data_IF_503463943958
#
_entry.id   IF_503463943958
#
_cell.length_a   1.000
_cell.length_b   1.000
_cell.length_c   1.000
_cell.angle_alpha   90.00
_cell.angle_beta   90.00
_cell.angle_gamma   90.00
#
_symmetry.space_group_name_H-M   'P 1'
#
loop_
_entity.id
_entity.type
_entity.pdbx_description
1 polymer ?
#
# COMPACT_ATOMS: atom_id res chain seq x y z
N UNK A 1 3.67 -27.87 -11.95
CA UNK A 1 4.21 -26.88 -13.02
C UNK A 1 2.99 -25.73 -12.88
N UNK A 2 3.44 -24.18 -12.49
CA UNK A 2 2.38 -23.26 -12.65
C UNK A 2 2.74 -23.17 -14.31
N UNK A 3 1.47 -22.43 -14.54
CA UNK A 3 0.67 -22.44 -15.92
C UNK A 3 1.31 -21.32 -16.54
N UNK A 4 2.19 -20.98 -18.09
CA UNK A 4 2.32 -20.30 -18.62
C UNK A 4 1.21 -18.54 -18.61
N UNK A 5 -0.20 -18.74 -18.19
CA UNK A 5 -1.10 -17.64 -17.93
C UNK A 5 -1.06 -17.48 -16.78
N UNK A 6 -0.10 -17.73 -15.55
CA UNK A 6 -0.18 -17.57 -14.37
C UNK A 6 1.20 -16.58 -14.03
N UNK A 7 2.21 -16.65 -15.09
CA UNK A 7 3.34 -16.66 -15.01
C UNK A 7 3.21 -15.12 -16.30
N UNK A 8 2.15 -15.04 -16.70
CA UNK A 8 1.95 -13.83 -17.30
C UNK A 8 0.76 -12.65 -16.95
N UNK A 9 0.47 -13.31 -15.99
CA UNK A 9 -0.59 -12.27 -15.26
C UNK A 9 0.27 -11.30 -14.30
N UNK A 10 -0.37 -10.24 -14.69
CA UNK A 10 0.72 -8.73 -13.47
C UNK A 10 -0.20 -8.43 -13.07
N UNK A 11 0.29 -7.45 -11.85
CA UNK A 11 -0.43 -6.77 -10.79
C UNK A 11 0.06 -6.11 -10.69
N UNK A 12 -0.13 -4.49 -9.38
CA UNK A 12 0.49 -3.75 -9.35
C UNK A 12 0.98 -3.33 -8.59
N UNK A 13 1.39 -2.61 -7.73
CA UNK A 13 2.35 -2.12 -6.35
C UNK A 13 2.32 -0.60 -6.59
N UNK A 14 1.37 -0.03 -5.32
CA UNK A 14 1.35 1.35 -4.79
C UNK A 14 2.26 1.39 -3.95
N UNK A 15 3.26 2.21 -3.98
CA UNK A 15 4.51 2.89 -3.39
C UNK A 15 4.43 3.87 -2.74
N UNK A 16 3.95 4.08 -1.08
CA UNK A 16 3.88 5.24 -0.44
C UNK A 16 5.20 5.56 0.42
N UNK A 17 5.54 6.76 0.13
CA UNK A 17 6.73 6.97 0.93
C UNK A 17 6.86 8.50 1.33
N UNK A 18 6.67 8.55 2.68
CA UNK A 18 6.17 9.98 3.46
C UNK A 18 7.21 9.82 4.89
N UNK A 19 7.44 10.73 5.11
CA UNK A 19 7.89 11.41 6.22
C UNK A 19 7.04 12.04 7.35
N UNK A 20 6.68 11.16 8.59
CA UNK A 20 5.95 12.02 9.35
C UNK A 20 6.11 13.69 10.17
N UNK A 21 5.33 14.16 10.21
CA UNK A 21 5.26 16.06 10.99
C UNK A 21 5.43 15.30 12.38
N UNK A 22 5.20 16.68 13.61
CA UNK A 22 6.06 16.32 14.56
C UNK A 22 4.12 16.34 15.37
N UNK A 23 3.22 16.16 14.13
CA UNK A 23 2.14 15.96 15.04
C UNK A 23 1.53 15.12 14.42
N UNK A 24 1.56 13.68 15.13
CA UNK A 24 0.78 12.29 14.70
C UNK A 24 -0.21 12.08 15.08
N UNK A 25 -1.04 12.88 15.83
CA UNK A 25 -2.24 11.85 16.63
C UNK A 25 -3.28 11.53 15.65
N UNK A 26 -3.31 10.34 16.27
CA UNK A 26 -4.55 9.16 15.74
C UNK A 26 -3.76 8.86 14.52
N UNK A 27 -2.83 9.20 14.14
CA UNK A 27 -2.15 8.66 13.14
C UNK A 27 -2.32 6.63 12.96
N UNK A 28 -1.34 5.99 13.78
CA UNK A 28 -1.49 4.75 14.09
C UNK A 28 -2.38 4.46 14.40
N UNK A 29 -3.72 4.43 14.98
CA UNK A 29 -5.18 3.82 15.35
C UNK A 29 -5.73 4.10 14.00
N UNK A 30 -5.59 5.08 13.01
CA UNK A 30 -6.15 5.56 11.59
C UNK A 30 -5.17 4.71 10.28
N UNK A 31 -4.03 4.73 10.31
CA UNK A 31 -3.38 3.38 9.90
C UNK A 31 -3.74 2.18 9.74
N UNK A 32 -3.94 1.53 11.27
CA UNK A 32 -4.61 0.16 11.03
C UNK A 32 -5.65 0.00 10.32
N UNK A 33 -6.66 0.60 10.48
CA UNK A 33 -8.15 1.09 9.95
C UNK A 33 -7.88 0.76 8.65
N UNK A 34 -7.20 1.91 8.07
CA UNK A 34 -7.17 2.05 6.89
C UNK A 34 -6.15 0.47 6.48
N UNK A 35 -5.55 0.10 6.99
CA UNK A 35 -5.06 -1.72 6.35
C UNK A 35 -6.53 -2.34 6.38
N UNK A 36 -6.56 -2.54 7.34
CA UNK A 36 -7.80 -3.65 7.53
C UNK A 36 -8.59 -3.08 6.59
N UNK A 37 -9.15 -1.61 6.17
CA UNK A 37 -10.31 -1.73 5.32
C UNK A 37 -9.81 -2.39 4.16
N UNK A 38 -8.70 -2.19 3.68
CA UNK A 38 -7.80 -2.17 2.57
C UNK A 38 -8.11 -3.49 2.42
N UNK A 39 -7.72 -3.99 3.27
CA UNK A 39 -7.71 -6.28 2.86
C UNK A 39 -8.86 -6.70 2.77
N UNK A 40 -9.89 -5.67 2.72
CA UNK A 40 -11.51 -5.96 2.49
C UNK A 40 -11.95 -5.70 0.81
N UNK A 41 -11.12 -4.70 0.19
CA UNK A 41 -11.52 -4.36 -0.84
C UNK A 41 -11.18 -5.11 -2.35
N UNK A 42 -11.84 -5.35 -2.96
CA UNK A 42 -11.89 -6.52 -4.17
C UNK A 42 -10.86 -6.30 -4.85
N UNK A 43 -9.87 -6.92 -5.12
CA UNK A 43 -8.39 -7.10 -6.09
C UNK A 43 -7.45 -6.71 -4.94
N UNK A 44 -7.59 -6.72 -3.64
CA UNK A 44 -6.46 -6.13 -2.94
C UNK A 44 -5.69 -7.74 -2.71
N UNK A 45 -4.72 -7.11 -2.83
CA UNK A 45 -3.58 -9.01 -2.74
C UNK A 45 -2.31 -8.68 -1.39
N UNK A 46 -2.08 -7.48 -1.04
CA UNK A 46 -1.19 -7.34 -0.03
C UNK A 46 -0.94 -6.22 0.57
N UNK A 47 0.37 -5.93 1.51
CA UNK A 47 0.61 -5.00 1.92
C UNK A 47 1.67 -5.37 3.02
N UNK A 48 2.82 -4.22 2.26
CA UNK A 48 4.07 -4.25 3.76
C UNK A 48 4.49 -2.97 3.82
N UNK A 49 5.05 -2.98 5.34
CA UNK A 49 5.36 -1.17 5.48
C UNK A 49 6.26 -1.42 6.59
N UNK A 50 7.24 -0.57 6.46
CA UNK A 50 8.13 -0.04 7.36
C UNK A 50 8.32 1.10 7.58
N UNK A 51 9.10 1.77 8.96
CA UNK A 51 8.76 3.06 9.32
C UNK A 51 10.07 3.28 10.29
N UNK A 52 10.76 3.91 10.15
CA UNK A 52 12.22 4.16 10.84
C UNK A 52 11.84 5.05 12.09
N UNK A 53 12.88 4.86 13.41
CA UNK A 53 12.36 5.96 14.52
C UNK A 53 12.57 7.48 13.90
N UNK A 54 12.71 8.28 12.77
CA UNK A 54 13.38 8.94 12.00
C UNK A 54 11.90 9.55 11.69
N UNK A 55 10.77 8.55 11.34
CA UNK A 55 9.74 9.32 10.46
C UNK A 55 9.59 8.89 8.79
N UNK A 56 10.90 8.52 8.55
CA UNK A 56 10.87 7.85 7.22
C UNK A 56 10.35 6.86 7.19
N UNK A 57 8.86 6.36 6.22
CA UNK A 57 8.27 5.20 6.30
C UNK A 57 8.27 4.61 4.17
N UNK A 58 7.61 3.52 4.43
CA UNK A 58 7.12 2.98 3.43
C UNK A 58 6.28 2.64 3.15
N UNK A 59 5.35 2.38 2.68
CA UNK A 59 4.25 1.32 2.75
C UNK A 59 3.75 0.90 1.14
N UNK A 60 3.84 -0.41 1.11
CA UNK A 60 3.30 -0.53 -0.49
C UNK A 60 2.47 -1.83 -0.39
N UNK A 61 1.21 -1.49 -1.32
CA UNK A 61 0.12 -2.15 -1.30
C UNK A 61 0.22 -3.06 -2.94
N UNK A 62 -0.63 -4.26 -2.95
CA UNK A 62 -0.42 -4.79 -3.75
C UNK A 62 -2.09 -4.81 -4.68
N UNK A 63 -2.43 -4.98 -5.57
CA UNK A 63 -3.16 -4.80 -6.04
C UNK A 63 -3.77 -5.66 -7.75
N UNK A 64 -4.54 -6.09 -8.07
CA UNK A 64 -4.67 -6.91 -9.01
C UNK A 64 -4.80 -6.11 -10.57
N UNK A 65 -5.70 -5.13 -10.10
CA UNK A 65 -5.96 -3.98 -11.31
C UNK A 65 -5.67 -2.50 -10.89
N UNK A 66 -5.98 -1.79 -11.84
CA UNK A 66 -5.87 -0.17 -11.80
C UNK A 66 -7.15 0.34 -11.59
N UNK A 67 -8.33 -0.23 -11.97
CA UNK A 67 -9.79 -0.70 -11.43
C UNK A 67 -9.90 -0.53 -10.10
N UNK A 68 -9.12 -1.59 -9.48
CA UNK A 68 -9.23 -1.89 -7.55
C UNK A 68 -8.23 -0.31 -7.07
N UNK A 69 -7.36 0.11 -7.52
CA UNK A 69 -6.68 1.24 -6.64
C UNK A 69 -7.51 2.04 -6.95
N UNK A 70 -7.98 2.61 -8.31
CA UNK A 70 -8.82 3.24 -8.32
C UNK A 70 -10.10 3.36 -7.27
N UNK A 71 -10.61 2.43 -7.23
CA UNK A 71 -12.03 2.22 -6.20
C UNK A 71 -11.69 2.50 -4.55
N UNK A 72 -10.51 1.98 -4.75
CA UNK A 72 -9.16 2.01 -3.28
C UNK A 72 -9.62 3.54 -2.79
N UNK A 73 -9.14 4.57 -3.72
CA UNK A 73 -8.76 5.31 -4.03
C UNK A 73 -10.11 6.84 -3.68
N UNK A 74 -11.05 6.57 -3.98
CA UNK A 74 -12.02 6.76 -3.91
C UNK A 74 -13.11 6.43 -2.87
N UNK A 75 -12.83 5.33 -2.08
CA UNK A 75 -13.66 4.58 -0.63
C UNK A 75 -13.42 5.81 0.21
N UNK A 76 -14.42 6.56 0.90
CA UNK A 76 -14.89 7.65 1.78
C UNK A 76 -13.98 7.36 2.48
N UNK A 77 -13.68 6.74 3.60
CA UNK A 77 -12.70 6.56 4.64
C UNK A 77 -11.52 7.08 4.50
N UNK A 78 -10.91 6.24 3.23
CA UNK A 78 -9.66 6.74 2.42
C UNK A 78 -9.37 8.13 1.95
N UNK A 79 -10.58 8.72 1.80
CA UNK A 79 -10.61 10.08 1.36
C UNK A 79 -9.78 10.80 2.52
N UNK A 80 -10.72 10.90 3.66
CA UNK A 80 -10.85 11.42 5.01
C UNK A 80 -9.57 11.19 5.37
N UNK A 81 -9.00 9.86 5.14
CA UNK A 81 -7.39 9.81 5.78
C UNK A 81 -6.41 10.08 5.26
N UNK A 82 -6.55 10.47 3.64
CA UNK A 82 -5.74 11.21 2.75
C UNK A 82 -5.92 12.84 3.56
N UNK A 83 -6.83 13.18 3.87
CA UNK A 83 -7.13 14.65 3.83
C UNK A 83 -6.61 14.89 5.01
N UNK A 84 -6.31 13.97 5.89
CA UNK A 84 -5.96 14.38 7.17
C UNK A 84 -4.60 14.06 7.33
N UNK A 85 -3.62 13.35 6.41
CA UNK A 85 -2.43 13.18 6.66
C UNK A 85 -1.43 14.46 5.86
N UNK A 86 -2.61 14.75 4.72
CA UNK A 86 -2.40 16.08 4.04
C UNK A 86 -1.72 17.51 5.11
N UNK A 87 -3.08 17.51 5.59
CA UNK A 87 -3.17 18.47 6.98
C UNK A 87 -1.93 18.28 8.03
N UNK A 88 -2.00 17.03 8.62
CA UNK A 88 -1.85 17.03 9.46
C UNK A 88 -0.21 16.40 9.54
N UNK A 89 -0.61 14.97 9.42
CA UNK A 89 0.51 13.61 9.69
C UNK A 89 1.78 13.96 9.09
N UNK A 90 1.39 14.20 7.84
CA UNK A 90 3.14 14.62 6.82
C UNK A 90 3.45 15.68 6.49
N UNK A 91 4.87 15.28 6.73
CA UNK A 91 5.58 16.60 6.08
C UNK A 91 5.50 16.56 4.65
N UNK A 92 5.64 15.41 4.41
CA UNK A 92 5.79 15.42 2.39
C UNK A 92 5.78 13.88 2.30
N UNK A 93 5.18 13.37 1.19
CA UNK A 93 4.97 11.98 0.27
C UNK A 93 4.91 11.80 -0.77
N UNK A 94 5.33 10.74 -1.33
CA UNK A 94 5.46 10.63 -2.51
C UNK A 94 4.54 9.15 -3.01
N UNK A 95 3.90 9.33 -4.07
CA UNK A 95 2.80 8.00 -4.21
C UNK A 95 3.33 7.79 -5.81
N UNK A 96 3.62 6.50 -6.22
CA UNK A 96 3.99 5.75 -7.19
C UNK A 96 3.07 4.52 -6.90
N UNK A 97 2.70 4.42 -8.66
CA UNK A 97 1.60 3.30 -9.05
C UNK A 97 2.44 2.68 -9.95
N UNK A 98 3.16 1.43 -10.35
CA UNK A 98 3.82 0.94 -10.54
C UNK A 98 3.54 -0.36 -11.03
N UNK A 99 3.61 -1.25 -12.50
CA UNK A 99 3.41 -2.55 -12.74
C UNK A 99 4.33 -3.10 -12.58
N UNK A 100 3.77 -4.72 -12.13
CA UNK A 100 5.11 -5.66 -11.34
C UNK A 100 4.56 -6.71 -12.65
N UNK A 101 6.12 -6.66 -13.75
CA UNK A 101 6.16 -7.30 -14.55
C UNK A 101 6.60 -9.41 -14.21
N UNK A 102 7.49 -8.63 -13.50
CA UNK A 102 8.01 -10.38 -13.12
C UNK A 102 8.34 -10.79 -11.58
N UNK A 103 8.12 -11.51 -10.63
CA UNK A 103 8.38 -11.37 -9.36
C UNK A 103 9.24 -13.02 -9.58
N UNK A 104 10.17 -13.24 -8.35
CA UNK A 104 10.80 -14.37 -7.93
C UNK A 104 10.55 -14.17 -6.82
N UNK A 105 10.34 -15.32 -5.79
CA UNK A 105 10.27 -15.65 -4.35
C UNK A 105 11.17 -16.90 -3.90
N UNK A 106 11.98 -16.82 -2.61
CA UNK A 106 12.81 -17.81 -2.30
C UNK A 106 11.99 -18.40 -0.71
N UNK A 107 12.34 -19.41 -0.25
CA UNK A 107 12.13 -19.45 0.44
C UNK A 107 13.15 -20.95 1.30
N UNK A 108 14.16 -20.42 2.32
CA UNK A 108 14.72 -21.17 2.26
C UNK A 108 14.29 -23.02 3.61
N UNK A 109 14.82 -23.75 2.73
CA UNK A 109 14.23 -25.10 3.02
C UNK A 109 12.91 -25.55 2.57
N UNK A 110 12.87 -25.04 1.47
CA UNK A 110 11.82 -25.41 0.10
C UNK A 110 12.31 -25.88 -0.77
N UNK A 111 12.34 -27.08 -1.48
CA UNK A 111 12.75 -27.37 -2.64
C UNK A 111 11.73 -28.13 -3.27
#
# INVERSE_FOLDING_TARGET
>A
MRTDLEKNKHYYAVIFTSNLSNDTTDYSTTSEKMEELAKQQPGFLGVESARDHLGLGITISYWESLEAIENWKTNALHIEAKKRGREQWYENFHLRICLVEKEFKFHKGTL
#
